data_IF_558693165375
#
_entry.id   IF_558693165375
#
_cell.length_a   1.000
_cell.length_b   1.000
_cell.length_c   1.000
_cell.angle_alpha   90.00
_cell.angle_beta   90.00
_cell.angle_gamma   90.00
#
_symmetry.space_group_name_H-M   'P 1'
#
loop_
_entity.id
_entity.type
_entity.pdbx_description
1 polymer ?
#
# COMPACT_ATOMS: atom_id res chain seq x y z
N UNK A 1 79.87 -54.60 2.41
CA UNK A 1 78.73 -55.51 2.11
C UNK A 1 77.69 -54.28 2.30
N UNK A 2 76.89 -53.83 1.44
CA UNK A 2 76.29 -52.90 1.47
C UNK A 2 75.45 -52.71 2.92
N UNK A 3 75.62 -51.13 3.58
CA UNK A 3 74.52 -50.70 4.46
C UNK A 3 74.25 -49.15 4.18
N UNK A 4 73.38 -49.27 3.80
CA UNK A 4 72.82 -47.45 3.55
C UNK A 4 72.15 -47.18 5.07
N UNK A 5 72.26 -46.31 5.17
CA UNK A 5 71.57 -45.38 6.21
C UNK A 5 71.68 -43.87 5.98
N UNK A 6 70.59 -43.04 5.62
CA UNK A 6 70.21 -41.48 5.53
C UNK A 6 69.67 -41.03 6.69
N UNK A 7 69.85 -40.17 7.36
CA UNK A 7 69.34 -39.43 8.56
C UNK A 7 69.22 -37.72 7.83
N UNK A 8 68.14 -36.94 7.86
CA UNK A 8 67.55 -35.68 7.45
C UNK A 8 67.89 -35.06 8.68
N UNK A 9 67.60 -33.75 8.65
CA UNK A 9 67.38 -32.53 9.24
C UNK A 9 66.75 -31.11 8.90
N UNK A 10 66.04 -30.74 8.30
CA UNK A 10 64.90 -30.04 8.81
C UNK A 10 64.87 -28.48 8.57
N UNK A 11 64.60 -28.30 7.22
CA UNK A 11 64.23 -26.74 6.80
C UNK A 11 63.22 -25.89 7.45
N UNK A 12 63.56 -24.98 7.88
CA UNK A 12 62.82 -23.73 8.69
C UNK A 12 62.42 -23.10 7.00
N UNK A 13 60.80 -23.14 6.67
CA UNK A 13 59.50 -22.10 5.72
C UNK A 13 58.89 -21.72 6.52
N UNK A 14 58.65 -20.58 6.80
CA UNK A 14 57.27 -19.61 6.94
C UNK A 14 56.59 -19.60 5.71
N UNK A 15 55.72 -19.73 6.06
CA UNK A 15 54.55 -19.62 5.22
C UNK A 15 53.35 -18.43 5.64
N UNK A 16 53.66 -17.80 4.61
CA UNK A 16 52.82 -16.65 4.65
C UNK A 16 51.33 -16.63 4.67
N UNK A 17 50.52 -16.44 5.10
CA UNK A 17 49.40 -16.76 5.67
C UNK A 17 48.37 -15.24 4.88
N UNK A 18 48.17 -15.23 3.22
CA UNK A 18 47.21 -14.53 2.96
C UNK A 18 45.76 -14.56 3.16
N UNK A 19 45.47 -13.51 3.59
CA UNK A 19 44.05 -13.13 4.48
C UNK A 19 43.26 -12.88 3.62
N UNK A 20 42.35 -14.01 2.51
CA UNK A 20 41.73 -13.07 1.39
C UNK A 20 40.64 -13.17 2.61
N UNK A 21 40.24 -11.64 2.56
CA UNK A 21 39.28 -10.78 3.33
C UNK A 21 38.30 -10.84 2.02
N UNK A 22 36.93 -11.87 1.84
CA UNK A 22 35.64 -11.51 1.36
C UNK A 22 35.17 -10.68 1.95
N UNK A 23 35.41 -9.65 1.38
CA UNK A 23 34.37 -8.27 1.12
C UNK A 23 32.76 -9.06 0.83
N UNK A 24 32.36 -9.96 1.13
CA UNK A 24 30.66 -9.35 1.09
C UNK A 24 30.20 -7.57 1.03
N UNK A 25 30.43 -7.48 -0.26
CA UNK A 25 29.67 -6.61 -0.23
C UNK A 25 28.34 -6.54 0.11
N UNK A 26 28.06 -5.58 0.93
CA UNK A 26 25.78 -6.47 1.20
C UNK A 26 25.84 -5.38 0.15
N UNK A 27 25.45 -5.94 -1.01
CA UNK A 27 24.54 -5.16 -2.48
C UNK A 27 23.63 -5.00 -0.95
N UNK A 28 23.31 -3.53 -0.88
CA UNK A 28 21.55 -3.31 -0.86
C UNK A 28 21.06 -3.19 -1.84
N UNK A 29 20.64 -4.32 -2.19
CA UNK A 29 19.58 -4.20 -3.05
C UNK A 29 18.80 -3.10 -3.02
N UNK A 30 18.44 -1.55 -3.14
CA UNK A 30 17.45 -0.98 -3.41
C UNK A 30 16.54 -1.35 -4.13
N UNK A 31 15.34 -1.61 -3.42
CA UNK A 31 13.94 -2.00 -4.38
C UNK A 31 13.98 -1.48 -5.33
N UNK A 32 13.70 -2.03 -6.87
CA UNK A 32 14.07 -1.57 -8.09
C UNK A 32 13.41 -0.87 -8.34
N UNK A 33 11.96 -1.22 -7.74
CA UNK A 33 10.85 -0.66 -8.12
C UNK A 33 9.82 -0.26 -7.07
N UNK A 34 9.35 0.88 -6.18
CA UNK A 34 7.97 1.65 -5.46
C UNK A 34 6.94 1.35 -6.37
N UNK A 35 6.02 0.72 -5.91
CA UNK A 35 4.79 0.08 -5.98
C UNK A 35 3.49 0.92 -5.05
N UNK A 36 3.57 2.29 -5.35
CA UNK A 36 2.34 2.79 -4.28
C UNK A 36 0.92 2.76 -4.77
N UNK A 37 0.17 2.21 -4.13
CA UNK A 37 -1.45 2.19 -3.80
C UNK A 37 -2.04 3.17 -3.01
N UNK A 38 -2.34 3.97 -3.81
CA UNK A 38 -3.51 5.04 -3.55
C UNK A 38 -4.73 4.86 -3.27
N UNK A 39 -5.46 4.81 -2.02
CA UNK A 39 -7.29 4.71 -1.86
C UNK A 39 -7.42 5.31 -0.90
N UNK A 40 -8.94 5.61 -1.24
CA UNK A 40 -9.47 6.65 -0.02
C UNK A 40 -10.12 5.49 0.73
N UNK A 41 -10.38 4.32 0.99
CA UNK A 41 -10.30 3.44 1.96
C UNK A 41 -9.86 2.00 2.29
N UNK A 42 -10.19 1.41 3.41
CA UNK A 42 -9.10 0.26 3.92
C UNK A 42 -9.67 -1.51 2.69
N UNK A 43 -10.88 -1.18 2.21
CA UNK A 43 -10.89 -2.08 1.60
C UNK A 43 -10.91 -1.74 -0.34
N UNK A 44 -10.74 -1.16 -0.84
CA UNK A 44 -10.34 -0.61 -2.23
C UNK A 44 -9.60 -1.54 -2.43
N UNK A 45 -8.22 -1.77 -2.08
CA UNK A 45 -6.94 -2.33 -2.79
C UNK A 45 -7.02 -3.52 -2.96
N UNK A 46 -7.86 -4.18 -1.59
CA UNK A 46 -8.50 -5.36 -1.28
C UNK A 46 -9.29 -5.96 -3.00
N UNK A 47 -9.89 -5.07 -3.27
CA UNK A 47 -11.59 -5.72 -4.02
C UNK A 47 -11.17 -4.99 -5.48
N UNK A 48 -10.58 -4.40 -5.81
CA UNK A 48 -10.12 -3.82 -7.16
C UNK A 48 -8.60 -3.87 -7.90
N UNK A 49 -7.95 -3.09 -6.60
CA UNK A 49 -6.45 -3.74 -6.80
C UNK A 49 -5.10 -4.99 -6.52
N UNK A 50 -6.08 -6.02 -6.52
CA UNK A 50 -5.19 -7.46 -6.48
C UNK A 50 -5.73 -8.32 -8.00
N UNK A 51 -5.18 -9.07 -8.56
CA UNK A 51 -3.60 -9.65 -7.70
C UNK A 51 -2.65 -8.79 -7.95
N UNK A 52 -2.32 -7.41 -8.75
CA UNK A 52 -0.93 -6.32 -8.76
C UNK A 52 -1.04 -6.12 -7.08
N UNK A 53 -1.39 -5.80 -6.28
CA UNK A 53 -0.90 -5.53 -4.68
C UNK A 53 0.03 -6.98 -4.48
N UNK A 54 -0.78 -7.73 -4.51
CA UNK A 54 0.06 -9.31 -3.89
C UNK A 54 1.30 -9.63 -4.93
N UNK A 55 1.58 -9.55 -6.52
CA UNK A 55 2.37 -9.48 -7.16
C UNK A 55 3.35 -8.38 -6.39
N UNK A 56 2.80 -7.45 -6.12
CA UNK A 56 4.00 -6.69 -4.99
C UNK A 56 4.82 -7.09 -3.89
N UNK A 57 3.86 -7.35 -3.49
CA UNK A 57 3.81 -7.77 -1.36
C UNK A 57 4.92 -8.73 -1.94
N UNK A 58 4.68 -9.91 -2.68
CA UNK A 58 5.29 -11.33 -2.91
C UNK A 58 6.69 -11.28 -3.16
N UNK A 59 6.80 -9.96 -4.11
CA UNK A 59 8.01 -9.83 -4.84
C UNK A 59 8.96 -9.36 -4.01
N UNK A 60 10.63 -9.58 -3.46
CA UNK A 60 11.22 -8.64 -2.96
C UNK A 60 12.34 -8.07 -3.13
N UNK A 61 11.65 -7.67 -4.31
CA UNK A 61 12.64 -6.32 -5.20
C UNK A 61 11.55 -5.26 -4.89
N UNK A 62 10.22 -5.33 -4.85
CA UNK A 62 9.74 -4.50 -4.69
C UNK A 62 9.59 -3.73 -3.16
N UNK A 63 9.37 -2.50 -3.46
CA UNK A 63 8.63 -1.37 -2.28
C UNK A 63 7.36 -1.43 -2.03
N UNK A 64 6.62 -2.02 -1.67
CA UNK A 64 5.19 -1.71 -1.72
C UNK A 64 4.52 -0.56 -0.63
N UNK A 65 3.92 0.22 -0.92
CA UNK A 65 3.30 1.75 -0.29
C UNK A 65 1.97 1.53 -0.29
N UNK A 66 1.04 1.39 0.53
CA UNK A 66 -0.43 2.08 0.53
C UNK A 66 -0.58 2.82 1.60
N UNK A 67 -1.58 3.73 0.94
CA UNK A 67 -2.14 5.00 1.68
C UNK A 67 -3.33 4.81 1.36
N UNK A 68 -4.02 4.82 2.68
CA UNK A 68 -5.56 5.22 2.87
C UNK A 68 -5.45 6.77 3.23
N UNK A 69 -6.45 7.43 2.40
CA UNK A 69 -6.30 8.86 2.52
C UNK A 69 -7.82 8.80 3.50
N UNK A 70 -8.66 7.98 3.95
CA UNK A 70 -9.52 8.09 5.11
C UNK A 70 -9.88 7.11 5.26
N UNK A 71 -10.42 7.55 6.75
CA UNK A 71 -10.94 6.33 7.94
C UNK A 71 -11.60 5.46 7.59
N UNK A 72 -12.32 5.59 6.62
CA UNK A 72 -13.81 4.71 6.02
C UNK A 72 -14.68 4.53 6.79
N UNK A 73 -14.27 5.74 8.04
CA UNK A 73 -15.94 4.95 8.95
C UNK A 73 -17.30 5.61 8.44
N UNK A 74 -17.49 5.78 7.66
CA UNK A 74 -19.16 5.53 7.31
C UNK A 74 -20.08 6.68 7.97
N UNK A 75 -19.05 7.79 8.62
CA UNK A 75 -19.84 8.74 9.64
C UNK A 75 -20.03 7.99 10.88
N UNK A 76 -19.58 6.83 11.50
CA UNK A 76 -19.65 6.44 12.66
C UNK A 76 -18.68 6.86 14.05
N UNK A 77 -17.67 7.54 13.30
CA UNK A 77 -16.28 8.25 14.00
C UNK A 77 -15.29 7.41 14.82
N UNK A 78 -15.13 7.59 15.98
CA UNK A 78 -14.53 7.11 17.18
C UNK A 78 -15.06 6.08 17.98
N UNK A 79 -14.47 5.33 18.44
CA UNK A 79 -15.22 4.79 19.71
C UNK A 79 -14.61 3.39 19.79
N UNK A 80 -14.73 2.55 20.99
CA UNK A 80 -13.97 1.60 21.57
C UNK A 80 -14.24 0.70 20.44
N UNK A 81 -15.42 0.13 19.57
CA UNK A 81 -16.20 -0.47 18.58
C UNK A 81 -15.69 -0.21 17.01
N UNK A 82 -14.74 0.57 16.71
CA UNK A 82 -15.28 1.53 15.67
C UNK A 82 -14.67 0.90 14.84
N UNK A 83 -15.50 1.43 13.69
CA UNK A 83 -15.90 0.84 12.41
C UNK A 83 -14.17 0.68 11.49
N UNK A 84 -13.80 2.04 11.52
CA UNK A 84 -12.54 2.27 11.22
C UNK A 84 -11.43 1.40 11.27
N UNK A 85 -11.30 1.08 12.54
CA UNK A 85 -10.34 0.28 13.31
C UNK A 85 -10.47 -1.57 13.03
N UNK A 86 -11.89 -1.55 12.30
CA UNK A 86 -12.21 -3.25 12.26
C UNK A 86 -11.71 -2.87 10.42
N UNK A 87 -11.80 -2.09 9.73
CA UNK A 87 -11.18 -2.11 8.62
C UNK A 87 -9.82 -2.19 8.14
N UNK A 88 -9.19 -0.77 9.24
CA UNK A 88 -7.59 -1.00 9.26
C UNK A 88 -7.26 -2.09 9.62
N UNK A 89 -7.78 -3.34 10.84
CA UNK A 89 -7.61 -4.60 11.21
C UNK A 89 -7.73 -5.73 9.60
N UNK A 90 -8.34 -5.26 8.88
CA UNK A 90 -8.56 -6.13 7.32
C UNK A 90 -7.48 -5.36 6.71
N UNK A 91 -7.03 -4.58 6.49
CA UNK A 91 -5.69 -4.53 5.78
C UNK A 91 -4.92 -5.03 6.55
N UNK A 92 -4.18 -4.94 7.86
CA UNK A 92 -3.33 -5.35 8.42
C UNK A 92 -3.31 -6.78 8.20
N UNK A 93 -4.12 -7.57 8.23
CA UNK A 93 -4.56 -9.31 7.50
C UNK A 93 -4.38 -9.43 6.54
N UNK A 94 -5.02 -8.51 5.87
CA UNK A 94 -5.02 -8.87 4.66
C UNK A 94 -3.24 -8.69 4.15
N UNK A 95 -2.68 -7.63 4.45
CA UNK A 95 -0.75 -7.21 4.08
C UNK A 95 0.16 -8.91 4.51
N UNK A 96 -0.12 -9.20 5.91
CA UNK A 96 0.23 -10.42 6.55
C UNK A 96 -0.27 -11.55 5.90
N UNK A 97 -1.50 -11.62 5.37
CA UNK A 97 -1.84 -13.55 4.92
C UNK A 97 -0.74 -13.22 3.10
N UNK A 98 -0.57 -11.93 2.62
CA UNK A 98 -0.32 -12.04 1.13
C UNK A 98 1.63 -12.33 1.17
N UNK A 99 1.90 -11.18 1.83
CA UNK A 99 3.21 -11.40 2.48
C UNK A 99 3.92 -12.95 3.05
N UNK A 100 2.67 -13.48 4.05
CA UNK A 100 3.02 -14.97 4.44
C UNK A 100 2.68 -16.05 3.41
N UNK A 101 2.18 -16.16 2.27
CA UNK A 101 1.47 -16.80 1.48
C UNK A 101 3.02 -17.12 0.06
N UNK A 102 3.63 -15.96 0.49
CA UNK A 102 5.13 -16.03 -0.36
C UNK A 102 5.57 -17.44 -0.02
N UNK A 103 6.38 -18.04 -0.65
CA UNK A 103 7.16 -19.26 -0.79
C UNK A 103 8.42 -19.09 -0.37
N UNK A 104 9.10 -18.39 -1.01
CA UNK A 104 10.59 -17.89 -0.96
C UNK A 104 11.00 -16.72 0.51
N UNK A 105 9.85 -16.41 1.58
CA UNK A 105 9.83 -15.48 2.26
C UNK A 105 9.89 -15.90 3.75
N UNK A 106 10.91 -15.64 4.57
CA UNK A 106 10.53 -16.00 6.53
C UNK A 106 9.25 -15.56 6.52
N UNK A 107 8.78 -16.43 7.71
CA UNK A 107 7.79 -16.36 7.82
C UNK A 107 7.89 -15.51 9.24
N UNK A 108 7.37 -14.68 9.52
CA UNK A 108 7.59 -13.73 11.09
C UNK A 108 6.25 -13.52 11.32
N UNK A 109 5.16 -14.53 11.72
CA UNK A 109 4.08 -14.23 12.23
C UNK A 109 3.73 -13.10 12.14
N UNK A 110 2.53 -13.06 13.04
CA UNK A 110 1.52 -11.29 12.74
C UNK A 110 1.63 -10.47 12.99
N UNK A 111 3.35 -10.38 14.11
CA UNK A 111 3.44 -8.99 14.32
C UNK A 111 4.28 -7.95 13.06
N UNK A 112 3.69 -6.80 13.43
CA UNK A 112 3.85 -5.78 12.16
C UNK A 112 4.26 -4.51 13.28
N UNK A 113 5.95 -3.85 12.45
CA UNK A 113 6.31 -2.68 13.62
C UNK A 113 5.30 -1.86 13.12
N UNK A 114 4.53 -1.23 14.17
CA UNK A 114 3.88 0.12 14.21
C UNK A 114 4.60 1.29 14.38
N UNK A 115 4.41 2.25 14.15
CA UNK A 115 4.78 3.76 14.59
C UNK A 115 4.14 4.53 14.16
N UNK A 116 4.45 5.96 14.05
CA UNK A 116 4.27 7.53 13.84
C UNK A 116 5.28 8.01 12.91
N UNK A 117 4.80 8.27 11.34
CA UNK A 117 5.85 8.73 10.19
C UNK A 117 5.30 9.98 10.52
N UNK A 118 6.42 10.99 10.71
CA UNK A 118 6.14 12.65 10.99
C UNK A 118 6.63 12.91 9.15
N UNK A 119 5.36 13.78 8.46
CA UNK A 119 5.39 14.22 7.11
C UNK A 119 5.04 15.44 6.84
N UNK A 120 5.48 16.72 6.63
CA UNK A 120 5.54 17.93 6.62
C UNK A 120 4.30 18.06 7.87
N UNK A 121 5.19 17.94 9.15
CA UNK A 121 4.37 18.26 10.34
C UNK A 121 2.68 17.34 10.98
N UNK A 122 2.42 16.32 9.75
CA UNK A 122 0.99 15.61 10.06
C UNK A 122 1.95 14.13 10.81
N UNK A 123 1.68 14.05 11.91
CA UNK A 123 1.97 12.40 12.38
C UNK A 123 0.95 11.88 11.83
N UNK A 124 1.31 10.60 10.82
CA UNK A 124 0.45 9.52 10.07
C UNK A 124 0.74 8.16 10.78
N UNK A 125 -0.43 7.40 11.24
CA UNK A 125 0.15 6.24 11.65
C UNK A 125 0.43 5.31 10.25
N UNK A 126 1.17 4.88 10.98
CA UNK A 126 1.90 3.20 9.63
C UNK A 126 2.69 2.12 10.37
N UNK A 127 2.50 1.33 9.34
CA UNK A 127 2.91 0.19 9.85
C UNK A 127 4.20 -0.43 8.67
N UNK A 128 4.67 -1.70 8.83
CA UNK A 128 5.93 -2.13 8.05
C UNK A 128 5.98 -3.81 8.48
N UNK A 129 5.60 -4.57 7.18
CA UNK A 129 5.71 -5.71 7.56
C UNK A 129 6.28 -6.19 6.16
N UNK A 130 8.04 -6.49 6.32
CA UNK A 130 8.80 -6.64 5.38
C UNK A 130 9.00 -5.70 4.14
N UNK A 131 8.40 -5.75 2.77
CA UNK A 131 8.91 -4.41 1.94
C UNK A 131 7.36 -4.13 1.63
N UNK A 132 6.47 -4.00 2.91
CA UNK A 132 5.45 -3.19 2.44
C UNK A 132 5.21 -2.08 3.88
N UNK A 133 4.37 -0.81 3.10
CA UNK A 133 4.23 0.15 4.55
C UNK A 133 2.99 0.58 4.09
N UNK A 134 2.26 0.96 5.21
CA UNK A 134 1.13 0.97 4.88
C UNK A 134 0.66 2.09 5.95
N UNK A 135 -0.11 3.39 5.39
CA UNK A 135 -0.30 5.21 5.70
C UNK A 135 -2.01 4.75 6.15
N UNK A 136 -2.12 5.26 7.54
CA UNK A 136 -3.86 5.82 7.61
C UNK A 136 -3.67 7.05 7.64
N UNK A 137 -4.41 8.12 7.50
CA UNK A 137 -4.14 9.45 7.25
C UNK A 137 -5.65 9.69 8.16
N UNK A 138 -6.55 8.83 7.77
CA UNK A 138 -7.44 8.68 8.77
C UNK A 138 -8.48 10.12 8.59
N UNK A 139 -8.52 10.64 7.41
CA UNK A 139 -9.30 11.56 6.93
C UNK A 139 -11.25 11.04 6.92
N UNK A 140 -11.83 12.14 7.72
CA UNK A 140 -13.66 11.95 7.46
C UNK A 140 -13.34 11.16 6.22
N UNK A 141 -14.47 10.18 6.00
CA UNK A 141 -15.58 9.71 4.88
C UNK A 141 -16.55 10.71 4.35
N UNK A 142 -16.09 10.64 2.90
CA UNK A 142 -17.45 11.54 2.47
C UNK A 142 -18.57 11.45 1.92
N UNK A 143 -18.76 10.03 2.17
CA UNK A 143 -20.17 9.23 1.88
C UNK A 143 -19.90 9.14 -0.04
N UNK A 144 -21.09 8.66 -0.28
CA UNK A 144 -20.45 7.94 -1.59
C UNK A 144 -20.73 8.59 -2.77
N UNK A 145 -21.65 10.27 -2.15
CA UNK A 145 -21.78 11.04 -3.54
C UNK A 145 -20.94 12.41 -3.14
N UNK A 146 -19.98 11.95 -1.73
CA UNK A 146 -18.92 13.32 -1.49
C UNK A 146 -19.93 14.32 -0.59
N UNK A 147 -20.88 14.03 -0.09
CA UNK A 147 -21.63 15.08 1.01
C UNK A 147 -21.05 14.98 2.01
N UNK A 148 -20.35 14.08 2.38
CA UNK A 148 -19.79 13.76 3.99
C UNK A 148 -21.31 13.63 4.93
N UNK A 149 -20.18 12.77 5.84
CA UNK A 149 -21.60 12.59 6.90
C UNK A 149 -21.38 14.13 8.43
N UNK A 150 -22.71 14.07 9.01
CA UNK A 150 -23.48 14.91 9.73
C UNK A 150 -22.24 15.09 11.13
N UNK A 151 -21.73 13.48 10.77
CA UNK A 151 -20.54 13.95 12.77
C UNK A 151 -19.62 14.88 12.31
N UNK A 152 -18.74 14.77 10.92
CA UNK A 152 -17.78 15.91 10.15
C UNK A 152 -18.20 17.03 9.96
N UNK A 153 -19.44 17.08 10.16
CA UNK A 153 -20.00 19.01 9.76
C UNK A 153 -19.83 18.78 8.07
N UNK A 154 -20.02 17.43 7.38
CA UNK A 154 -20.39 17.58 5.85
C UNK A 154 -18.95 17.82 4.51
N UNK A 155 -18.03 17.58 6.32
CA UNK A 155 -16.75 18.11 5.36
C UNK A 155 -16.12 16.68 4.61
N UNK A 156 -16.02 16.42 3.10
CA UNK A 156 -15.17 15.47 2.08
C UNK A 156 -14.03 15.64 2.02
N UNK A 157 -13.50 14.45 0.98
CA UNK A 157 -12.46 14.60 0.41
C UNK A 157 -12.76 15.77 -0.82
N UNK A 158 -14.08 15.62 -1.41
CA UNK A 158 -13.87 16.19 -2.67
C UNK A 158 -14.62 17.75 -1.95
N UNK A 159 -15.14 18.00 -1.44
CA UNK A 159 -15.16 19.60 -0.79
C UNK A 159 -13.93 20.14 -0.39
N UNK A 160 -13.18 19.36 0.15
CA UNK A 160 -11.63 19.68 0.73
C UNK A 160 -10.72 19.82 -0.72
N UNK A 161 -10.82 19.01 -1.85
CA UNK A 161 -9.88 19.28 -3.17
C UNK A 161 -10.49 20.15 -3.55
N UNK A 162 -11.71 20.71 -3.79
CA UNK A 162 -12.22 22.10 -4.61
C UNK A 162 -12.27 22.88 -3.45
N UNK A 163 -11.35 23.02 -2.70
CA UNK A 163 -11.54 24.15 -1.28
C UNK A 163 -12.73 25.10 -1.27
N UNK A 164 -13.78 24.46 -1.08
CA UNK A 164 -15.43 24.34 -0.30
C UNK A 164 -15.28 24.37 1.18
N UNK A 165 -13.91 23.28 1.42
CA UNK A 165 -14.23 23.34 3.28
C UNK A 165 -12.54 23.62 3.65
N UNK A 166 -12.13 23.98 4.47
CA UNK A 166 -10.64 24.15 5.25
C UNK A 166 -10.76 23.67 6.52
N UNK A 167 -9.38 23.31 6.93
CA UNK A 167 -9.57 22.61 8.55
C UNK A 167 -9.89 21.21 8.43
N UNK A 168 -9.53 20.51 7.12
CA UNK A 168 -9.85 18.85 7.28
C UNK A 168 -8.84 18.33 8.59
N UNK A 169 -10.18 18.07 9.74
CA UNK A 169 -9.12 17.42 10.55
C UNK A 169 -9.55 15.87 10.61
N UNK A 170 -8.35 14.90 11.26
CA UNK A 170 -8.30 13.06 10.76
C UNK A 170 -9.46 12.99 12.13
N UNK A 171 -10.19 11.57 11.93
CA UNK A 171 -11.44 11.87 12.73
C UNK A 171 -10.62 11.53 14.45
N UNK A 172 -9.43 11.22 14.51
CA UNK A 172 -8.77 10.91 15.43
C UNK A 172 -7.37 12.49 16.19
N UNK A 173 -8.13 13.53 15.54
CA UNK A 173 -7.58 14.01 16.16
C UNK A 173 -5.83 14.43 15.88
N UNK A 174 -5.34 13.67 15.44
CA UNK A 174 -4.07 13.84 15.37
C UNK A 174 -3.88 14.79 14.10
N UNK A 175 -4.30 15.11 13.62
CA UNK A 175 -3.73 15.93 12.48
C UNK A 175 -4.67 16.83 11.68
N UNK A 176 -4.68 18.13 11.57
CA UNK A 176 -5.58 18.66 10.43
C UNK A 176 -4.80 19.17 9.33
N UNK A 177 -5.20 18.90 8.17
CA UNK A 177 -5.04 19.59 7.28
C UNK A 177 -5.52 20.89 6.85
N UNK A 178 -4.31 22.71 6.82
CA UNK A 178 -5.48 23.64 6.62
C UNK A 178 -6.02 24.04 5.34
N UNK A 179 -5.27 23.44 4.31
CA UNK A 179 -6.07 23.78 2.66
C UNK A 179 -5.10 22.09 1.92
N UNK A 180 -6.11 22.20 0.69
CA UNK A 180 -5.90 21.33 -0.68
C UNK A 180 -3.99 21.33 -0.49
N UNK A 181 -3.36 22.76 -0.70
CA UNK A 181 -1.99 22.58 -0.97
C UNK A 181 -1.61 21.75 0.28
N UNK A 182 -2.06 21.64 1.64
CA UNK A 182 -1.14 20.89 2.89
C UNK A 182 -1.30 19.55 2.42
N UNK A 183 -2.21 19.28 2.61
CA UNK A 183 -2.84 17.49 1.86
C UNK A 183 -1.87 17.17 0.38
N UNK A 184 -1.62 17.86 -0.06
CA UNK A 184 -0.90 17.94 -1.56
C UNK A 184 0.53 17.84 -1.38
N UNK A 185 1.04 18.57 -0.49
CA UNK A 185 2.25 18.63 -0.24
C UNK A 185 2.65 17.26 0.80
N UNK A 186 1.61 16.91 1.64
CA UNK A 186 2.22 15.56 2.46
C UNK A 186 2.36 14.47 1.71
N UNK A 187 1.18 14.63 0.65
CA UNK A 187 1.11 13.17 -0.32
C UNK A 187 2.57 13.24 -1.46
N UNK A 188 2.39 14.19 -2.03
CA UNK A 188 4.08 14.39 -2.67
C UNK A 188 5.19 14.01 -1.62
N UNK A 189 5.27 14.51 -0.56
CA UNK A 189 6.47 14.79 0.62
C UNK A 189 6.60 12.71 1.32
N UNK A 190 5.36 11.93 1.19
CA UNK A 190 5.43 10.47 1.12
C UNK A 190 5.90 10.17 0.47
N UNK A 191 5.37 10.33 -1.02
CA UNK A 191 5.64 9.16 -2.34
C UNK A 191 7.22 9.88 -2.16
N UNK A 192 7.62 10.83 -2.22
CA UNK A 192 9.22 11.54 -2.00
C UNK A 192 10.29 10.36 -1.19
N UNK A 193 9.58 10.40 -0.44
CA UNK A 193 10.43 9.98 0.96
C UNK A 193 10.13 8.27 1.06
N UNK A 194 9.43 7.57 0.27
CA UNK A 194 8.87 6.34 0.09
C UNK A 194 9.66 5.24 -1.36
N UNK A 195 9.99 6.46 -2.18
CA UNK A 195 10.27 6.23 -3.32
C UNK A 195 12.13 6.00 -3.29
N UNK A 196 12.33 5.02 -2.97
CA UNK A 196 14.17 5.05 -2.86
C UNK A 196 14.51 4.19 -4.32
N UNK A 197 13.66 3.54 -4.75
CA UNK A 197 13.85 2.64 -6.44
C UNK A 197 14.09 3.63 -7.56
N UNK A 198 14.71 3.12 -8.23
CA UNK A 198 14.89 3.28 -9.84
C UNK A 198 13.48 3.57 -10.66
N UNK A 199 12.56 2.87 -10.48
CA UNK A 199 11.19 2.83 -10.70
C UNK A 199 10.19 3.04 -10.09
N UNK A 200 9.10 3.86 -10.49
CA UNK A 200 7.75 4.45 -10.13
C UNK A 200 6.74 3.89 -10.73
N UNK A 201 5.41 2.95 -9.57
CA UNK A 201 4.24 2.86 -10.23
C UNK A 201 3.58 3.39 -9.25
N UNK A 202 2.34 3.78 -9.59
CA UNK A 202 1.18 4.53 -8.95
C UNK A 202 0.06 4.24 -9.30
N UNK A 203 -0.50 3.44 -7.88
CA UNK A 203 -1.89 2.43 -8.46
C UNK A 203 -2.99 3.15 -7.62
N UNK A 204 -3.79 3.80 -8.96
CA UNK A 204 -5.25 4.81 -8.23
C UNK A 204 -6.49 4.19 -8.83
N UNK A 205 -7.50 4.69 -8.44
CA UNK A 205 -8.56 4.39 -8.84
C UNK A 205 -8.80 5.33 -10.13
N UNK A 206 -9.75 4.71 -11.43
CA UNK A 206 -9.55 5.60 -12.96
C UNK A 206 -10.70 6.86 -12.57
N UNK A 207 -9.86 7.65 -13.29
CA UNK A 207 -10.93 8.72 -13.16
C UNK A 207 -11.29 9.38 -14.17
N UNK A 208 -12.04 8.53 -15.01
CA UNK A 208 -12.67 8.19 -16.68
C UNK A 208 -14.03 8.57 -15.95
N UNK A 209 -14.65 8.70 -15.73
CA UNK A 209 -16.43 9.09 -15.37
C UNK A 209 -16.99 8.28 -16.66
N UNK A 210 -16.37 7.38 -18.00
CA UNK A 210 -17.09 7.17 -19.08
C UNK A 210 -16.92 5.84 -18.45
N UNK A 211 -15.28 5.70 -18.01
CA UNK A 211 -14.87 3.71 -17.76
C UNK A 211 -15.42 3.53 -16.69
N UNK A 212 -15.76 4.50 -15.52
CA UNK A 212 -15.66 4.25 -14.00
C UNK A 212 -16.84 4.72 -13.66
N UNK A 213 -18.01 4.35 -13.89
CA UNK A 213 -19.19 5.48 -14.07
C UNK A 213 -19.94 5.15 -12.38
N UNK A 214 -20.32 6.40 -12.47
CA UNK A 214 -20.87 6.58 -10.58
C UNK A 214 -19.93 5.70 -9.30
N UNK A 215 -18.63 5.95 -9.86
CA UNK A 215 -18.06 5.75 -8.61
C UNK A 215 -17.97 6.41 -7.27
N UNK A 216 -17.07 6.14 -6.18
CA UNK A 216 -17.60 6.71 -4.96
C UNK A 216 -16.92 8.17 -5.19
N UNK A 217 -17.47 9.26 -4.28
CA UNK A 217 -16.71 10.34 -5.03
C UNK A 217 -15.03 10.38 -4.31
N UNK A 218 -15.00 9.65 -3.18
CA UNK A 218 -13.81 10.08 -2.21
C UNK A 218 -12.23 8.96 -3.01
N UNK A 219 -13.08 7.46 -3.88
CA UNK A 219 -12.20 6.98 -4.81
C UNK A 219 -11.72 8.37 -5.86
N UNK A 220 -12.41 8.79 -6.81
CA UNK A 220 -11.81 9.32 -7.71
C UNK A 220 -11.11 11.18 -6.82
N UNK A 221 -11.53 11.46 -5.81
CA UNK A 221 -10.80 12.51 -4.96
C UNK A 221 -9.46 11.93 -4.40
N UNK A 222 -9.57 10.69 -4.17
CA UNK A 222 -8.15 10.05 -4.02
C UNK A 222 -7.65 9.98 -4.93
N UNK A 223 -7.56 9.38 -6.00
CA UNK A 223 -7.34 9.33 -6.96
C UNK A 223 -6.28 10.85 -8.07
N UNK A 224 -7.43 11.66 -7.47
CA UNK A 224 -6.99 13.75 -8.11
C UNK A 224 -5.54 13.87 -7.18
N UNK A 225 -6.61 13.80 -6.10
CA UNK A 225 -5.26 13.82 -5.16
C UNK A 225 -3.46 13.76 -4.96
N UNK A 226 -3.14 12.32 -5.10
CA UNK A 226 -2.27 11.58 -5.47
C UNK A 226 -1.95 11.74 -6.82
N UNK A 227 -2.78 11.98 -7.91
CA UNK A 227 -2.11 12.32 -9.77
C UNK A 227 -1.69 13.63 -9.58
N UNK A 228 -2.31 14.18 -8.78
CA UNK A 228 -2.02 15.71 -9.17
C UNK A 228 -0.52 16.33 -8.04
N UNK A 229 -0.32 15.26 -7.24
CA UNK A 229 1.16 15.24 -5.92
C UNK A 229 1.88 14.92 -6.73
N UNK A 230 1.57 14.01 -7.94
CA UNK A 230 2.71 12.87 -8.82
C UNK A 230 3.17 13.66 -10.34
N UNK A 231 2.08 13.98 -10.46
CA UNK A 231 2.41 15.25 -12.14
C UNK A 231 3.15 16.14 -12.09
N UNK A 232 4.47 15.84 -12.97
CA UNK A 232 5.18 16.91 -12.91
C UNK A 232 6.22 16.76 -11.89
N UNK A 233 6.24 15.80 -10.69
CA UNK A 233 7.07 16.12 -9.84
C UNK A 233 8.06 14.19 -9.97
N UNK A 234 7.56 13.25 -10.46
CA UNK A 234 7.83 12.02 -10.83
C UNK A 234 8.12 11.60 -12.08
N UNK A 235 9.06 10.45 -12.67
CA UNK A 235 8.39 9.88 -13.28
C UNK A 235 8.23 8.85 -12.95
N UNK A 236 7.40 8.13 -14.60
CA UNK A 236 6.85 6.47 -13.93
C UNK A 236 6.11 6.12 -14.34
N UNK A 237 4.72 5.34 -13.80
CA UNK A 237 3.39 5.03 -15.09
C UNK A 237 2.39 5.30 -13.38
N UNK A 238 1.25 5.34 -14.31
CA UNK A 238 -0.13 5.57 -13.14
C UNK A 238 -1.11 4.21 -13.54
N UNK A 239 -1.35 3.89 -12.95
CA UNK A 239 -2.22 2.44 -13.45
C UNK A 239 -3.34 2.91 -12.51
N UNK A 240 -4.63 3.01 -13.63
CA UNK A 240 -6.03 3.43 -13.25
C UNK A 240 -7.05 2.23 -13.26
N UNK A 241 -7.12 1.96 -12.03
CA UNK A 241 -8.12 0.80 -11.71
C UNK A 241 -9.24 1.23 -11.75
N UNK A 242 -10.84 0.64 -12.54
CA UNK A 242 -12.02 0.58 -12.59
C UNK A 242 -12.37 -0.44 -11.35
N UNK A 243 -13.43 0.54 -10.31
CA UNK A 243 -13.76 0.01 -9.42
C UNK A 243 -15.19 -0.38 -9.53
N UNK A 244 -15.97 0.04 -8.85
CA UNK A 244 -17.39 -0.44 -8.83
C UNK A 244 -18.50 -1.03 -10.06
N UNK A 245 -17.70 -0.41 -11.42
CA UNK A 245 -18.31 -0.74 -12.48
C UNK A 245 -17.85 -1.81 -13.33
N UNK A 246 -16.39 -2.73 -12.53
CA UNK A 246 -15.94 -3.96 -12.77
C UNK A 246 -17.03 -5.10 -12.56
N UNK A 247 -18.51 -4.92 -11.69
CA UNK A 247 -19.54 -5.57 -11.49
C UNK A 247 -20.56 -6.13 -13.12
N UNK A 248 -20.21 -4.59 -13.62
CA UNK A 248 -20.89 -4.75 -14.87
C UNK A 248 -20.08 -5.47 -16.35
N UNK A 249 -18.65 -6.16 -15.83
CA UNK A 249 -17.77 -6.70 -16.97
C UNK A 249 -17.76 -8.06 -16.23
N UNK A 250 -16.81 -9.15 -17.51
CA UNK A 250 -16.53 -10.47 -17.82
C UNK A 250 -15.80 -10.45 -16.41
N UNK A 251 -15.54 -11.48 -15.45
CA UNK A 251 -14.58 -12.27 -15.03
C UNK A 251 -13.21 -12.36 -16.05
N UNK A 252 -11.65 -11.67 -15.38
CA UNK A 252 -10.96 -11.62 -16.62
C UNK A 252 -9.60 -12.12 -16.14
N UNK A 253 -9.70 -12.22 -14.50
CA UNK A 253 -8.50 -12.95 -13.59
C UNK A 253 -8.74 -15.00 -14.19
N UNK A 254 -7.39 -15.25 -13.95
CA UNK A 254 -7.36 -16.56 -14.16
C UNK A 254 -7.19 -17.13 -12.68
N UNK A 255 -7.31 -18.23 -12.47
CA UNK A 255 -7.82 -19.07 -11.59
C UNK A 255 -7.26 -18.96 -10.28
N UNK A 256 -5.53 -19.16 -10.34
CA UNK A 256 -4.64 -18.68 -9.28
C UNK A 256 -4.77 -17.51 -8.59
N UNK A 257 -4.94 -16.45 -9.85
CA UNK A 257 -5.17 -15.03 -9.43
C UNK A 257 -6.70 -14.82 -8.39
N UNK A 258 -7.67 -15.51 -8.96
CA UNK A 258 -9.19 -15.76 -8.19
C UNK A 258 -9.11 -16.05 -6.99
N UNK A 259 -7.87 -17.14 -6.54
CA UNK A 259 -7.66 -17.76 -5.40
C UNK A 259 -7.05 -17.15 -4.38
N UNK A 260 -6.04 -16.31 -4.71
CA UNK A 260 -5.43 -15.06 -4.09
C UNK A 260 -6.22 -14.26 -3.62
N UNK A 261 -7.26 -13.33 -4.89
CA UNK A 261 -8.20 -12.85 -4.51
C UNK A 261 -9.28 -12.86 -3.03
N UNK A 262 -9.99 -14.41 -3.49
CA UNK A 262 -10.49 -14.50 -2.73
C UNK A 262 -9.72 -15.15 -1.21
N UNK A 263 -8.53 -15.64 -1.16
CA UNK A 263 -8.22 -15.62 -0.05
C UNK A 263 -7.65 -14.65 1.02
N UNK A 264 -7.37 -12.85 -0.09
CA UNK A 264 -6.83 -11.77 0.57
C UNK A 264 -8.54 -11.25 1.42
N UNK A 265 -9.57 -11.21 0.99
CA UNK A 265 -10.35 -11.12 0.77
C UNK A 265 -11.74 -11.58 2.16
N UNK A 266 -11.02 -13.36 2.17
CA UNK A 266 -11.27 -13.49 3.64
C UNK A 266 -10.35 -13.55 4.69
N UNK A 267 -9.53 -13.09 3.92
CA UNK A 267 -8.26 -12.43 5.64
C UNK A 267 -8.64 -11.22 5.83
N UNK A 268 -9.26 -10.25 4.87
CA UNK A 268 -9.80 -9.09 5.29
C UNK A 268 -11.05 -8.84 6.06
N UNK A 269 -11.99 -9.55 5.73
CA UNK A 269 -13.46 -10.20 6.07
C UNK A 269 -13.01 -10.84 7.32
N UNK A 270 -12.51 -11.75 7.87
CA UNK A 270 -12.00 -12.19 9.38
C UNK A 270 -11.87 -10.88 10.25
N UNK A 271 -10.67 -10.00 9.66
CA UNK A 271 -10.23 -8.84 10.30
C UNK A 271 -10.98 -8.09 11.07
N UNK A 272 -12.48 -7.59 9.62
CA UNK A 272 -13.37 -7.29 10.77
C UNK A 272 -14.33 -7.72 11.31
N UNK A 273 -14.67 -9.29 11.34
CA UNK A 273 -15.54 -9.73 12.47
C UNK A 273 -14.61 -9.69 13.79
N UNK A 274 -13.41 -10.28 13.81
CA UNK A 274 -12.25 -10.49 15.39
C UNK A 274 -12.62 -9.13 15.95
N UNK A 275 -12.95 -7.59 14.86
CA UNK A 275 -13.20 -6.68 15.34
C UNK A 275 -14.65 -5.98 15.77
N UNK A 276 -15.34 -7.35 15.84
CA UNK A 276 -17.44 -6.93 16.18
C UNK A 276 -17.77 -6.96 14.89
N UNK A 277 -17.44 -6.41 14.04
CA UNK A 277 -18.35 -6.29 12.79
C UNK A 277 -18.49 -6.98 11.32
N UNK A 278 -19.49 -6.51 10.88
CA UNK A 278 -19.93 -7.67 9.75
C UNK A 278 -18.43 -8.34 8.81
N UNK A 279 -18.19 -9.38 8.83
CA UNK A 279 -17.39 -9.38 7.70
C UNK A 279 -17.40 -8.81 6.33
N UNK A 280 -18.42 -8.39 5.85
CA UNK A 280 -18.42 -8.15 4.26
C UNK A 280 -18.17 -9.25 3.70
N UNK A 281 -18.34 -10.86 4.25
CA UNK A 281 -18.25 -11.55 3.15
C UNK A 281 -19.16 -12.35 2.71
N UNK A 282 -19.73 -11.06 1.65
CA UNK A 282 -21.34 -11.40 1.19
C UNK A 282 -21.19 -11.15 -0.32
N UNK A 283 -22.11 -11.35 -1.13
CA UNK A 283 -22.82 -11.89 -2.72
C UNK A 283 -22.09 -10.60 -3.10
N UNK A 284 -22.30 -9.21 -2.40
CA UNK A 284 -21.80 -7.70 -3.09
C UNK A 284 -20.71 -7.79 -3.13
N UNK A 285 -19.92 -7.92 -2.13
CA UNK A 285 -18.58 -7.61 -1.96
C UNK A 285 -17.67 -8.64 -3.14
N UNK A 286 -17.88 -10.31 -2.85
CA UNK A 286 -17.70 -11.31 -3.41
C UNK A 286 -17.18 -11.17 -5.50
N UNK A 287 -18.38 -10.68 -5.61
CA UNK A 287 -18.64 -10.23 -7.12
C UNK A 287 -17.61 -9.80 -8.08
N UNK A 288 -16.69 -8.79 -6.98
CA UNK A 288 -15.36 -8.16 -7.44
C UNK A 288 -14.11 -8.89 -7.56
N UNK A 289 -14.03 -10.25 -7.30
CA UNK A 289 -12.86 -11.08 -6.53
C UNK A 289 -12.60 -11.86 -8.14
N UNK A 290 -13.40 -11.75 -9.08
CA UNK A 290 -12.72 -12.68 -10.03
C UNK A 290 -12.33 -11.58 -11.23
N UNK A 291 -12.24 -10.26 -10.86
CA UNK A 291 -11.53 -9.32 -12.60
C UNK A 291 -11.21 -7.94 -11.63
N UNK A 292 -10.47 -7.80 -12.69
CA UNK A 292 -9.25 -6.36 -12.18
C UNK A 292 -9.58 -5.68 -13.55
N UNK A 293 -9.66 -4.58 -13.62
CA UNK A 293 -9.19 -3.64 -15.21
C UNK A 293 -8.98 -2.64 -14.47
N UNK A 294 -7.66 -2.65 -15.52
CA UNK A 294 -6.88 -1.05 -15.48
C UNK A 294 -6.39 -0.74 -16.73
N UNK A 295 -6.11 1.14 -16.86
CA UNK A 295 -5.43 1.07 -18.16
C UNK A 295 -3.84 1.72 -17.38
N UNK A 296 -2.67 1.85 -18.36
CA UNK A 296 -1.47 2.05 -17.42
C UNK A 296 -0.98 3.29 -18.60
N UNK A 297 -0.78 4.75 -17.93
CA UNK A 297 -0.55 6.13 -18.74
C UNK A 297 0.67 6.21 -17.93
N UNK A 298 1.74 6.97 -18.80
CA UNK A 298 2.99 7.25 -18.37
C UNK A 298 2.55 8.60 -16.70
N UNK A 299 3.05 9.05 -15.65
CA UNK A 299 3.16 10.23 -15.19
C UNK A 299 4.26 11.38 -16.15
N UNK A 300 2.91 12.18 -16.67
CA UNK A 300 3.56 13.40 -17.36
C UNK A 300 4.28 14.22 -17.12
N UNK A 301 5.50 14.24 -17.56
CA UNK A 301 6.50 15.44 -17.34
C UNK A 301 6.10 16.76 -18.43
N UNK A 302 5.22 17.87 -18.33
CA UNK A 302 5.57 18.74 -19.52
C UNK A 302 7.14 18.75 -19.70
N UNK A 303 6.58 18.44 -21.22
CA UNK A 303 7.84 19.40 -21.90
C UNK A 303 8.13 20.75 -22.31
#
# INVERSE_FOLDING_TARGET
MYLRFVLIFVFMKIKFFTIFALLLGANMLSAQTTRVFGVAHQDDWQLFMNPNVANSIQNAEDKTVIIHLTAGDAGYGMGNDAFYKAREEGVLRAVRFLSNTAENRLKVGNEMSRSITMIRNHPILTYTYHNTVVYFLRLPDGNGDGSGFPLHNQKSLEKFYNRQVVDFIAIDQSTTYTNKEDLLGTLKELITTTHTGTQLEIHLTELSEDLNVDDHSDHLTASRFITEAATNQFRGEFYYYIDYQTANLEGNLERDEILINSGTWGATASGLSDQRHASLWDEYHTTYLDRQYYRVLPISLER
#
